data_IF_728780132506
#
_entry.id   IF_728780132506
#
_cell.length_a   1.000
_cell.length_b   1.000
_cell.length_c   1.000
_cell.angle_alpha   90.00
_cell.angle_beta   90.00
_cell.angle_gamma   90.00
#
_symmetry.space_group_name_H-M   'P 1'
#
loop_
_entity.id
_entity.type
_entity.pdbx_description
1 polymer ?
#
# COMPACT_ATOMS: atom_id res chain seq x y z
N UNK A 1 -23.90 -2.66 40.63
CA UNK A 1 -25.08 -3.45 38.81
C UNK A 1 -24.53 -2.11 37.86
N UNK A 2 -24.89 -0.77 38.48
CA UNK A 2 -24.80 0.34 37.43
C UNK A 2 -23.67 0.90 37.34
N UNK A 3 -22.35 0.91 38.46
CA UNK A 3 -21.12 1.12 38.36
C UNK A 3 -19.99 0.43 37.67
N UNK A 4 -20.77 -1.02 37.46
CA UNK A 4 -19.67 -2.15 36.52
C UNK A 4 -20.58 -2.03 34.90
N UNK A 5 -21.79 -1.66 34.53
CA UNK A 5 -22.18 -1.47 33.12
C UNK A 5 -21.86 -0.42 33.03
N UNK A 6 -21.38 1.02 33.96
CA UNK A 6 -20.51 2.29 33.53
C UNK A 6 -19.23 2.09 33.33
N UNK A 7 -18.71 1.06 33.66
CA UNK A 7 -17.23 0.95 33.59
C UNK A 7 -17.32 -0.10 32.36
N UNK A 8 -17.90 -1.20 31.88
CA UNK A 8 -18.10 -1.91 30.55
C UNK A 8 -18.46 -1.16 29.37
N UNK A 9 -19.08 0.17 30.07
CA UNK A 9 -19.50 0.99 28.52
C UNK A 9 -18.64 2.48 28.41
N UNK A 10 -17.83 2.37 29.17
CA UNK A 10 -16.55 2.96 29.17
C UNK A 10 -15.23 2.73 28.85
N UNK A 11 -15.32 1.09 28.40
CA UNK A 11 -13.86 0.57 28.11
C UNK A 11 -14.27 0.90 26.57
N UNK A 12 -13.43 1.98 25.82
CA UNK A 12 -13.81 1.61 24.00
C UNK A 12 -12.95 0.68 24.01
N UNK A 13 -13.89 0.29 22.82
CA UNK A 13 -13.41 -1.01 22.19
C UNK A 13 -12.31 -0.75 21.11
N UNK A 14 -11.33 -1.48 22.13
CA UNK A 14 -9.93 -0.33 21.05
C UNK A 14 -9.87 -1.59 19.95
N UNK A 15 -10.24 -1.15 18.57
CA UNK A 15 -9.41 -2.00 17.81
C UNK A 15 -8.36 -1.97 16.79
N UNK A 16 -8.15 -3.31 16.07
CA UNK A 16 -6.79 -2.75 14.82
C UNK A 16 -6.28 -1.96 14.29
N UNK A 17 -7.39 -1.44 13.87
CA UNK A 17 -7.31 0.11 13.19
C UNK A 17 -7.08 1.43 14.06
N UNK A 18 -6.92 1.09 15.52
CA UNK A 18 -7.00 2.13 16.51
C UNK A 18 -4.90 2.09 16.53
N UNK A 19 -4.60 1.12 16.82
CA UNK A 19 -2.85 0.60 16.90
C UNK A 19 -2.43 0.86 15.84
N UNK A 20 -3.01 0.85 14.35
CA UNK A 20 -1.62 1.03 13.44
C UNK A 20 -0.91 1.56 13.30
N UNK A 21 -1.30 3.11 13.91
CA UNK A 21 0.04 4.01 13.87
C UNK A 21 1.07 3.77 14.30
N UNK A 22 0.45 3.22 15.65
CA UNK A 22 1.73 2.96 17.23
C UNK A 22 2.59 1.76 16.63
N UNK A 23 1.89 1.01 15.48
CA UNK A 23 2.73 -0.18 15.01
C UNK A 23 3.73 0.23 13.81
N UNK A 24 3.24 1.17 13.07
CA UNK A 24 4.19 2.23 12.46
C UNK A 24 5.49 2.44 13.17
N UNK A 25 5.13 2.76 13.88
CA UNK A 25 6.30 3.80 14.97
C UNK A 25 6.87 3.13 15.44
N UNK A 26 7.11 1.86 15.16
CA UNK A 26 8.31 0.51 16.18
C UNK A 26 9.06 0.67 14.88
N UNK A 27 10.21 0.74 15.47
CA UNK A 27 11.57 0.60 14.67
C UNK A 27 11.48 -0.54 14.03
N UNK A 28 12.49 -0.38 12.51
CA UNK A 28 11.77 -1.77 11.72
C UNK A 28 12.27 -2.96 12.50
N UNK A 29 13.08 -3.38 13.11
CA UNK A 29 14.07 -4.59 13.62
C UNK A 29 13.21 -4.53 15.14
N UNK A 30 12.28 -3.75 15.60
CA UNK A 30 11.72 -4.37 16.93
C UNK A 30 10.33 -4.54 16.18
N UNK A 31 9.64 -4.11 15.03
CA UNK A 31 8.59 -4.84 14.10
C UNK A 31 8.68 -5.69 13.62
N UNK A 32 9.69 -6.37 13.46
CA UNK A 32 10.19 -7.78 12.96
C UNK A 32 10.16 -8.41 14.21
N UNK A 33 11.00 -8.22 14.82
CA UNK A 33 10.59 -9.00 16.05
C UNK A 33 9.50 -9.46 16.63
N UNK A 34 8.64 -8.16 16.89
CA UNK A 34 7.57 -8.36 17.18
C UNK A 34 6.55 -9.78 16.51
N UNK A 35 6.21 -9.43 15.05
CA UNK A 35 5.99 -10.03 13.99
C UNK A 35 6.35 -11.69 14.19
N UNK A 36 8.11 -11.91 14.09
CA UNK A 36 8.16 -13.16 14.70
C UNK A 36 7.59 -13.82 15.80
N UNK A 37 7.79 -13.19 16.80
CA UNK A 37 7.43 -13.42 18.33
C UNK A 37 5.98 -13.88 18.28
N UNK A 38 4.84 -12.85 17.57
CA UNK A 38 3.51 -13.51 17.54
C UNK A 38 3.20 -13.92 16.44
N UNK A 39 4.14 -15.01 15.36
CA UNK A 39 3.89 -16.19 14.06
C UNK A 39 4.66 -17.02 14.83
N UNK A 40 5.59 -17.24 16.17
CA UNK A 40 5.72 -18.34 17.19
C UNK A 40 4.22 -19.04 17.86
N UNK A 41 4.01 -17.34 18.58
CA UNK A 41 2.77 -17.68 19.18
C UNK A 41 1.33 -18.49 19.15
N UNK A 42 1.04 -18.21 17.24
CA UNK A 42 0.26 -18.37 17.22
C UNK A 42 0.33 -19.92 16.34
N UNK A 43 1.91 -20.28 15.77
CA UNK A 43 2.08 -21.23 15.69
C UNK A 43 1.92 -22.92 16.64
N UNK A 44 2.35 -21.83 18.04
CA UNK A 44 2.02 -22.92 19.18
C UNK A 44 0.81 -23.12 19.36
N UNK A 45 -0.24 -22.52 18.80
CA UNK A 45 -1.96 -23.16 18.67
C UNK A 45 -2.34 -23.85 17.70
N UNK A 46 -1.32 -23.77 16.82
CA UNK A 46 -2.12 -24.80 15.78
C UNK A 46 -1.13 -26.38 15.71
N UNK A 47 -0.11 -26.25 16.56
CA UNK A 47 0.85 -27.58 16.05
C UNK A 47 0.20 -28.95 16.98
N UNK A 48 -0.66 -28.53 18.24
CA UNK A 48 -2.02 -29.69 19.11
C UNK A 48 -2.90 -30.38 18.83
N UNK A 49 -3.52 -30.76 17.18
CA UNK A 49 -4.18 -31.54 16.86
C UNK A 49 -3.32 -32.98 17.36
N UNK A 50 -3.28 -33.55 18.60
CA UNK A 50 -3.10 -34.64 18.88
C UNK A 50 -4.21 -35.66 18.96
N UNK A 51 -4.13 -36.22 18.37
CA UNK A 51 -4.43 -37.88 17.41
C UNK A 51 -4.04 -39.01 18.65
N UNK A 52 -4.40 -38.85 19.89
CA UNK A 52 -4.84 -39.87 20.76
C UNK A 52 -6.07 -39.70 21.20
N UNK A 53 -5.81 -41.29 20.64
CA UNK A 53 -7.65 -41.84 20.92
C UNK A 53 -8.56 -42.37 22.25
N UNK A 54 -7.51 -42.21 22.88
CA UNK A 54 -7.61 -42.80 24.11
C UNK A 54 -8.16 -41.47 25.40
N UNK A 55 -7.97 -40.84 25.47
CA UNK A 55 -8.52 -39.21 26.40
C UNK A 55 -9.20 -39.01 25.86
N UNK A 56 -10.57 -38.54 26.00
CA UNK A 56 -11.53 -37.61 25.60
C UNK A 56 -11.64 -36.07 27.35
N UNK A 57 -10.39 -35.83 27.21
CA UNK A 57 -10.32 -34.37 28.08
C UNK A 57 -9.89 -33.28 27.21
N UNK A 58 -10.66 -32.54 26.62
CA UNK A 58 -10.81 -31.14 25.71
C UNK A 58 -9.89 -30.28 26.36
N UNK A 59 -8.60 -30.14 26.16
CA UNK A 59 -7.50 -29.66 26.01
C UNK A 59 -7.63 -28.34 25.56
N UNK A 60 -8.65 -27.96 25.28
CA UNK A 60 -8.99 -26.60 24.35
C UNK A 60 -8.45 -25.54 24.36
N UNK A 61 -8.31 -25.37 25.75
CA UNK A 61 -7.47 -23.81 26.38
C UNK A 61 -6.00 -23.86 26.49
N UNK A 62 -5.61 -25.03 26.57
CA UNK A 62 -3.93 -25.06 26.78
C UNK A 62 -3.22 -24.50 25.44
N UNK A 63 -2.97 -24.79 24.38
CA UNK A 63 -2.52 -24.15 23.63
C UNK A 63 -2.95 -22.43 23.84
N UNK A 64 -4.18 -22.06 23.56
CA UNK A 64 -4.71 -20.58 23.52
C UNK A 64 -3.60 -19.57 24.94
N UNK A 65 -3.93 -20.60 26.01
CA UNK A 65 -3.17 -20.08 27.14
C UNK A 65 -1.74 -19.79 27.38
N UNK A 66 -0.95 -20.82 26.77
CA UNK A 66 0.50 -21.16 26.53
C UNK A 66 0.77 -19.86 25.39
N UNK A 67 -0.17 -19.80 24.15
CA UNK A 67 0.01 -18.51 23.37
C UNK A 67 0.40 -16.96 24.00
N UNK A 68 -1.07 -16.46 24.86
CA UNK A 68 -1.32 -15.48 25.75
C UNK A 68 -0.53 -15.61 26.72
N UNK A 69 0.47 -16.26 26.98
CA UNK A 69 1.61 -16.53 28.42
C UNK A 69 2.57 -15.83 27.32
N UNK A 70 2.88 -16.20 26.89
CA UNK A 70 4.13 -15.81 25.46
C UNK A 70 3.52 -14.48 25.05
N UNK A 71 2.92 -14.37 24.36
CA UNK A 71 2.37 -12.92 24.26
C UNK A 71 2.34 -12.01 25.62
N UNK A 72 1.94 -12.24 26.45
CA UNK A 72 2.44 -11.43 27.96
C UNK A 72 3.47 -10.91 28.29
N UNK A 73 5.00 -12.35 27.86
CA UNK A 73 6.17 -12.23 27.97
C UNK A 73 6.56 -10.93 27.01
N UNK A 74 6.33 -11.29 25.59
CA UNK A 74 6.70 -10.09 24.87
C UNK A 74 6.36 -8.63 24.54
N UNK A 75 5.28 -8.81 25.18
CA UNK A 75 4.61 -7.20 25.31
C UNK A 75 4.79 -6.39 26.64
N UNK A 76 6.12 -7.40 27.57
CA UNK A 76 7.01 -6.41 28.40
C UNK A 76 8.42 -5.42 27.60
N UNK A 77 9.15 -6.36 26.58
CA UNK A 77 9.57 -5.42 25.93
C UNK A 77 8.96 -4.19 24.56
N UNK A 78 7.35 -4.55 24.36
CA UNK A 78 6.91 -3.89 23.33
C UNK A 78 6.68 -2.81 23.75
N UNK A 79 5.81 -2.28 25.31
CA UNK A 79 5.76 -1.16 25.66
C UNK A 79 6.67 -0.23 25.73
N UNK A 80 7.86 -0.18 25.67
CA UNK A 80 8.61 1.02 25.25
C UNK A 80 8.70 1.55 23.88
N UNK A 81 7.60 1.04 23.19
CA UNK A 81 7.20 1.59 21.86
C UNK A 81 5.83 2.03 21.87
N UNK A 82 4.92 1.31 22.42
CA UNK A 82 3.71 1.54 22.09
C UNK A 82 2.91 1.95 23.26
N UNK A 83 1.94 2.85 23.32
CA UNK A 83 1.12 3.37 24.15
C UNK A 83 0.14 1.84 25.07
N UNK A 84 -0.41 2.28 26.72
CA UNK A 84 -0.75 1.12 26.79
C UNK A 84 -2.19 0.94 26.25
N UNK A 85 -2.73 1.94 25.62
CA UNK A 85 -4.09 1.56 24.54
C UNK A 85 -3.81 0.21 23.81
N UNK A 86 -2.26 0.39 22.70
CA UNK A 86 -1.76 -0.88 21.73
C UNK A 86 -1.29 -1.73 22.53
N UNK A 87 -0.74 -1.84 23.53
CA UNK A 87 -0.39 -2.91 24.91
C UNK A 87 -1.52 -3.45 25.07
N UNK A 88 -2.46 -2.79 25.78
CA UNK A 88 -4.11 -3.72 26.20
C UNK A 88 -4.49 -4.16 25.14
N UNK A 89 -4.49 -3.55 23.96
CA UNK A 89 -4.83 -4.36 22.74
C UNK A 89 -4.42 -5.23 22.45
N UNK A 90 -3.15 -6.02 22.60
CA UNK A 90 -2.68 -7.08 22.39
C UNK A 90 -2.61 -8.32 23.62
N UNK A 91 -2.73 -7.64 24.39
CA UNK A 91 -2.99 -8.69 25.69
C UNK A 91 -4.33 -9.32 25.73
N UNK A 92 -5.55 -8.77 25.23
CA UNK A 92 -6.93 -8.65 24.99
C UNK A 92 -7.11 -9.45 23.95
N UNK A 93 -6.10 -9.27 22.84
CA UNK A 93 -6.98 -9.72 21.78
C UNK A 93 -7.36 -10.89 21.27
N UNK A 94 -7.99 -10.96 20.36
CA UNK A 94 -8.56 -12.85 20.29
C UNK A 94 -7.12 -13.32 19.36
N UNK A 95 -7.42 -14.76 19.15
CA UNK A 95 -5.69 -15.34 18.19
C UNK A 95 -6.58 -14.34 16.61
N UNK A 96 -8.07 -14.45 16.24
CA UNK A 96 -7.68 -14.06 14.98
C UNK A 96 -7.25 -12.35 14.73
N UNK A 97 -7.81 -11.46 15.74
CA UNK A 97 -6.66 -10.28 16.12
C UNK A 97 -5.58 -10.47 15.84
N UNK A 98 -4.76 -11.59 16.47
CA UNK A 98 -3.04 -11.66 16.37
C UNK A 98 -2.94 -11.79 15.13
N UNK A 99 -3.55 -12.12 14.41
CA UNK A 99 -3.39 -13.21 12.78
C UNK A 99 -3.14 -11.96 11.79
N UNK A 100 -4.51 -11.07 12.42
CA UNK A 100 -4.16 -9.80 11.28
C UNK A 100 -3.57 -8.50 11.94
N UNK A 101 -2.93 -8.83 13.10
CA UNK A 101 -1.76 -7.86 13.61
C UNK A 101 -0.25 -8.47 12.54
N UNK A 102 -0.55 -9.56 12.60
CA UNK A 102 0.71 -10.25 11.79
C UNK A 102 0.72 -9.93 10.37
N UNK A 103 -0.38 -10.12 9.73
CA UNK A 103 -1.02 -9.61 8.66
C UNK A 103 -0.09 -8.17 8.58
N UNK A 104 -0.74 -7.27 9.21
CA UNK A 104 -0.30 -5.74 9.43
C UNK A 104 1.32 -5.94 9.34
N UNK A 105 1.48 -6.23 10.24
CA UNK A 105 3.47 -5.97 10.35
C UNK A 105 3.60 -6.58 8.77
N UNK A 106 3.13 -7.57 8.48
CA UNK A 106 4.23 -8.28 7.05
C UNK A 106 4.08 -7.21 6.36
N UNK A 107 2.76 -6.37 6.11
CA UNK A 107 2.28 -5.52 4.96
C UNK A 107 3.66 -4.68 5.32
N UNK A 108 3.32 -4.10 6.67
CA UNK A 108 4.80 -2.95 6.76
C UNK A 108 5.96 -3.24 7.17
N UNK A 109 6.71 -4.46 6.64
CA UNK A 109 7.83 -5.26 6.87
C UNK A 109 8.23 -4.94 5.33
N UNK A 110 9.42 -3.75 5.38
CA UNK A 110 9.92 -3.85 4.24
C UNK A 110 11.00 -4.38 2.94
N UNK A 111 10.98 -5.55 4.19
CA UNK A 111 12.24 -6.71 3.97
C UNK A 111 11.25 -8.08 3.75
N UNK A 112 9.95 -7.88 4.51
CA UNK A 112 9.32 -9.26 4.24
C UNK A 112 8.58 -8.88 2.11
N UNK A 113 9.06 -10.26 1.41
CA UNK A 113 8.42 -10.24 0.11
C UNK A 113 7.26 -11.90 0.48
N UNK A 114 6.98 -11.91 1.57
CA UNK A 114 5.51 -13.20 1.13
C UNK A 114 4.20 -12.70 0.91
N UNK A 115 4.29 -13.15 -0.55
CA UNK A 115 2.93 -12.93 -0.96
C UNK A 115 2.84 -11.98 -2.56
N UNK A 116 4.70 -11.42 -2.26
CA UNK A 116 5.55 -10.65 -3.27
C UNK A 116 6.08 -11.29 -4.79
N UNK A 117 5.83 -11.21 -5.87
CA UNK A 117 6.32 -11.85 -6.95
C UNK A 117 7.04 -10.71 -7.56
N UNK A 118 8.20 -10.63 -8.23
CA UNK A 118 9.35 -10.29 -8.65
C UNK A 118 8.51 -9.18 -9.79
N UNK A 119 8.01 -7.78 -9.48
CA UNK A 119 8.14 -7.28 -10.82
C UNK A 119 8.49 -7.25 -12.60
N UNK A 120 7.64 -7.36 -13.15
CA UNK A 120 8.27 -7.43 -14.60
C UNK A 120 7.88 -5.70 -15.17
N UNK A 121 7.09 -5.41 -14.96
CA UNK A 121 6.34 -3.82 -15.11
C UNK A 121 5.73 -2.99 -13.65
N UNK A 122 6.25 -1.83 -13.52
CA UNK A 122 6.27 -0.96 -12.09
C UNK A 122 5.62 0.56 -13.26
N UNK A 123 4.09 0.38 -12.89
CA UNK A 123 3.47 1.53 -12.78
C UNK A 123 3.70 2.62 -12.14
N UNK A 124 4.21 3.84 -11.80
CA UNK A 124 4.43 4.86 -11.17
C UNK A 124 3.68 5.72 -11.27
N UNK A 125 2.48 5.49 -9.92
CA UNK A 125 1.53 5.92 -9.74
C UNK A 125 1.84 7.08 -8.41
N UNK A 126 0.33 7.94 -8.63
CA UNK A 126 0.31 9.05 -7.67
C UNK A 126 -0.63 10.27 -7.92
N UNK A 127 -0.68 11.54 -7.12
CA UNK A 127 -0.79 12.66 -6.92
C UNK A 127 0.06 13.41 -8.31
N UNK A 128 -1.13 13.93 -9.38
CA UNK A 128 0.42 14.76 -10.60
C UNK A 128 -0.04 16.38 -10.04
N UNK A 129 -1.29 16.27 -10.29
CA UNK A 129 -2.14 17.59 -10.35
C UNK A 129 -1.54 18.29 -9.38
N UNK A 130 -1.62 18.17 -7.87
CA UNK A 130 -1.42 19.17 -6.49
C UNK A 130 0.11 18.63 -5.47
N UNK A 131 0.46 17.38 -6.30
CA UNK A 131 1.69 17.48 -5.87
C UNK A 131 2.99 18.49 -6.11
N UNK A 132 3.45 18.69 -5.06
CA UNK A 132 4.96 19.61 -5.60
C UNK A 132 5.56 18.93 -6.01
N UNK A 133 6.10 17.43 -5.93
CA UNK A 133 7.00 16.27 -6.28
C UNK A 133 7.07 15.82 -6.82
N UNK A 134 6.28 15.81 -8.07
CA UNK A 134 4.92 14.61 -8.68
C UNK A 134 6.08 13.96 -9.55
N UNK A 135 7.25 15.10 -10.21
CA UNK A 135 8.58 14.45 -11.21
C UNK A 135 9.57 14.02 -10.43
N UNK A 136 9.61 14.65 -9.20
CA UNK A 136 11.27 14.33 -8.63
C UNK A 136 11.23 12.88 -7.97
N UNK A 137 10.23 12.60 -7.42
CA UNK A 137 10.05 10.89 -7.06
C UNK A 137 10.48 10.34 -8.04
N UNK A 138 9.17 9.79 -8.99
CA UNK A 138 9.51 9.02 -9.95
C UNK A 138 10.87 9.12 -10.85
N UNK A 139 11.48 10.59 -11.09
CA UNK A 139 12.63 10.67 -11.36
C UNK A 139 13.98 9.71 -9.94
N UNK A 140 13.54 9.75 -9.34
CA UNK A 140 14.45 9.29 -8.33
C UNK A 140 14.53 7.30 -8.26
N UNK A 141 13.38 7.31 -8.83
CA UNK A 141 13.07 5.86 -8.82
C UNK A 141 13.56 5.25 -10.38
N UNK A 142 13.56 5.98 -10.76
CA UNK A 142 13.71 5.76 -12.87
C UNK A 142 15.75 6.06 -12.18
N UNK A 143 16.28 6.82 -12.08
CA UNK A 143 17.07 6.68 -11.62
C UNK A 143 18.15 5.66 -10.82
N UNK A 144 17.27 5.04 -9.78
CA UNK A 144 17.61 4.08 -9.09
C UNK A 144 18.05 2.91 -9.62
N UNK A 145 16.69 2.86 -10.73
CA UNK A 145 17.09 1.21 -11.33
C UNK A 145 17.92 1.65 -12.66
N UNK A 146 17.98 2.62 -13.26
CA UNK A 146 18.74 3.05 -14.50
C UNK A 146 17.93 3.23 -15.57
N UNK A 147 18.59 3.63 -16.85
CA UNK A 147 17.99 3.83 -17.87
C UNK A 147 17.67 2.53 -18.96
N UNK A 148 18.00 1.38 -18.76
CA UNK A 148 17.26 0.47 -19.35
C UNK A 148 16.21 -0.42 -18.78
N UNK A 149 15.76 0.62 -17.54
CA UNK A 149 14.50 0.17 -17.13
C UNK A 149 13.02 0.91 -17.21
N UNK A 150 13.44 2.11 -18.14
CA UNK A 150 12.86 3.19 -18.73
C UNK A 150 11.96 2.97 -19.54
N UNK A 151 11.10 3.00 -19.61
CA UNK A 151 10.01 3.21 -20.91
C UNK A 151 9.98 4.53 -21.67
N UNK A 152 10.98 5.61 -22.60
CA UNK A 152 10.96 6.35 -23.34
C UNK A 152 10.38 6.60 -24.29
N UNK A 153 10.09 7.72 -24.80
CA UNK A 153 9.73 8.38 -26.15
C UNK A 153 8.93 7.38 -27.23
N UNK A 154 9.31 6.85 -28.14
CA UNK A 154 8.20 6.71 -28.86
C UNK A 154 7.75 5.27 -28.65
N UNK A 155 8.15 4.50 -27.36
CA UNK A 155 7.71 3.47 -27.10
C UNK A 155 6.62 3.38 -26.02
N UNK A 156 6.89 4.60 -25.17
CA UNK A 156 5.64 5.31 -24.51
C UNK A 156 4.78 5.59 -25.58
N UNK A 157 5.00 6.27 -26.61
CA UNK A 157 3.82 6.95 -27.81
C UNK A 157 3.05 5.76 -28.53
N UNK A 158 3.70 4.90 -28.18
CA UNK A 158 2.90 3.48 -29.07
C UNK A 158 2.14 2.96 -27.89
N UNK A 159 2.95 2.32 -27.02
CA UNK A 159 1.66 2.12 -26.02
C UNK A 159 0.72 2.58 -25.43
N UNK A 160 0.58 4.14 -25.51
CA UNK A 160 -0.56 5.08 -24.89
C UNK A 160 -1.78 5.04 -25.99
N UNK A 161 -1.29 5.55 -27.43
CA UNK A 161 -2.10 5.35 -28.31
C UNK A 161 -2.44 3.97 -29.10
N UNK A 162 -2.14 2.66 -28.69
CA UNK A 162 -2.44 1.18 -28.80
C UNK A 162 -2.37 0.34 -27.83
N UNK A 163 -2.17 0.76 -26.77
CA UNK A 163 -2.14 -0.41 -25.49
C UNK A 163 -1.30 -1.23 -25.74
N UNK A 164 -0.01 -1.68 -26.76
CA UNK A 164 0.62 -2.24 -26.30
C UNK A 164 2.37 -1.74 -26.34
N UNK A 165 3.12 -2.64 -25.71
CA UNK A 165 4.56 -2.25 -24.81
C UNK A 165 5.10 -3.42 -25.98
N UNK A 166 6.14 -2.96 -26.39
CA UNK A 166 7.67 -3.97 -26.64
C UNK A 166 8.75 -3.68 -25.44
N UNK A 167 8.94 -4.69 -25.37
CA UNK A 167 9.83 -5.30 -23.89
C UNK A 167 11.37 -5.19 -24.50
N UNK A 168 11.78 -5.45 -26.24
CA UNK A 168 13.34 -5.62 -26.58
C UNK A 168 13.79 -4.54 -25.83
N UNK A 169 14.89 -4.97 -25.64
CA UNK A 169 16.07 -3.94 -24.84
C UNK A 169 15.75 -3.39 -23.76
N UNK A 170 15.15 -3.51 -23.23
CA UNK A 170 14.24 -3.35 -21.69
C UNK A 170 14.95 -4.22 -21.01
N UNK A 171 15.39 -4.09 -19.28
CA UNK A 171 15.89 -4.78 -18.68
C UNK A 171 14.30 -4.79 -17.46
N UNK A 172 13.52 -5.45 -16.54
CA UNK A 172 13.02 -5.61 -15.91
C UNK A 172 13.51 -5.72 -14.46
N UNK A 173 12.58 -4.90 -13.35
CA UNK A 173 11.14 -4.35 -13.80
C UNK A 173 11.53 -3.04 -14.52
N UNK A 174 10.34 -3.35 -15.77
CA UNK A 174 10.46 -1.73 -16.73
C UNK A 174 9.28 -0.61 -16.13
N UNK A 175 9.83 0.32 -16.00
CA UNK A 175 9.61 1.28 -15.26
C UNK A 175 8.32 2.44 -16.23
N UNK A 176 6.91 2.04 -15.93
CA UNK A 176 6.22 3.63 -16.71
C UNK A 176 5.92 4.56 -15.93
N UNK A 177 6.58 5.75 -16.39
CA UNK A 177 6.11 7.29 -15.16
C UNK A 177 4.93 7.68 -16.16
N UNK A 178 3.86 8.12 -15.94
CA UNK A 178 2.20 8.51 -16.36
C UNK A 178 3.15 10.31 -16.95
N UNK A 179 4.11 10.81 -16.22
CA UNK A 179 4.86 11.83 -16.76
C UNK A 179 5.48 12.05 -17.76
N UNK A 180 6.06 11.20 -18.49
CA UNK A 180 6.94 10.81 -19.60
C UNK A 180 5.99 11.23 -20.93
N UNK A 181 4.25 10.78 -20.38
CA UNK A 181 3.12 10.86 -21.31
C UNK A 181 2.89 12.13 -21.39
N UNK A 182 2.82 13.00 -20.74
CA UNK A 182 2.81 14.43 -20.56
C UNK A 182 3.11 15.27 -21.78
N UNK A 183 4.40 14.90 -21.89
CA UNK A 183 5.47 15.26 -23.70
C UNK A 183 4.52 15.64 -24.25
N UNK A 184 3.85 14.28 -24.46
CA UNK A 184 2.91 13.85 -25.72
C UNK A 184 1.72 14.43 -25.97
N UNK A 185 1.08 15.11 -24.60
CA UNK A 185 -0.08 15.63 -24.30
C UNK A 185 0.51 17.53 -24.51
N UNK A 186 1.71 18.07 -24.33
CA UNK A 186 1.55 19.01 -24.06
C UNK A 186 2.07 19.36 -25.95
N UNK A 187 1.80 18.77 -26.75
CA UNK A 187 2.06 18.89 -28.34
C UNK A 187 0.27 19.64 -28.68
N UNK A 188 -1.05 19.55 -27.70
CA UNK A 188 -2.18 19.34 -27.63
C UNK A 188 -2.41 20.88 -27.25
N UNK A 189 -2.24 22.12 -27.89
CA UNK A 189 -2.43 23.29 -27.86
C UNK A 189 -4.29 23.97 -26.87
N UNK A 190 -5.15 22.89 -27.81
CA UNK A 190 -6.24 22.93 -27.18
C UNK A 190 -6.82 22.45 -26.34
N UNK A 191 -6.12 21.06 -25.74
CA UNK A 191 -6.48 20.69 -24.11
C UNK A 191 -5.99 21.92 -23.03
N UNK A 192 -4.90 21.88 -23.71
CA UNK A 192 -4.27 23.18 -22.62
C UNK A 192 -5.01 24.29 -22.12
N UNK A 193 -5.72 24.96 -23.77
CA UNK A 193 -6.51 25.92 -23.53
C UNK A 193 -7.76 25.65 -22.59
N UNK A 194 -8.29 24.65 -22.81
CA UNK A 194 -9.22 24.01 -21.91
C UNK A 194 -9.36 23.54 -20.94
N UNK A 195 -7.90 22.94 -20.49
CA UNK A 195 -7.69 22.86 -19.04
C UNK A 195 -7.70 23.79 -18.06
N UNK A 196 -7.27 25.24 -18.84
CA UNK A 196 -6.92 26.58 -18.04
C UNK A 196 -8.19 27.31 -17.90
N UNK A 197 -8.98 27.06 -18.79
CA UNK A 197 -10.44 27.63 -18.79
C UNK A 197 -11.46 26.48 -17.82
N UNK A 198 -11.06 25.31 -17.74
CA UNK A 198 -11.54 24.26 -16.62
C UNK A 198 -11.02 24.74 -14.98
N UNK A 199 -9.85 25.33 -15.27
CA UNK A 199 -9.44 25.88 -13.35
C UNK A 199 -9.93 27.14 -13.88
N UNK A 200 -9.91 27.96 -14.25
CA UNK A 200 -10.93 29.32 -14.22
C UNK A 200 -12.12 29.17 -14.32
N UNK A 201 -12.96 28.27 -14.28
CA UNK A 201 -14.13 27.86 -14.41
C UNK A 201 -14.91 28.57 -15.59
N UNK A 202 -14.63 28.80 -16.44
CA UNK A 202 -14.34 29.55 -17.82
C UNK A 202 -14.95 28.73 -19.17
N UNK A 203 -15.21 27.25 -18.94
CA UNK A 203 -15.71 26.63 -19.67
C UNK A 203 -17.20 26.82 -19.90
N UNK A 204 -17.94 27.11 -21.30
CA UNK A 204 -19.23 26.77 -21.41
C UNK A 204 -19.70 25.30 -21.59
N UNK A 205 -21.10 24.60 -21.34
CA UNK A 205 -21.30 23.33 -21.46
C UNK A 205 -21.02 23.06 -23.01
N UNK A 206 -20.71 23.54 -23.93
CA UNK A 206 -20.40 22.94 -25.31
C UNK A 206 -18.92 21.98 -24.94
N UNK A 207 -18.19 23.28 -24.58
CA UNK A 207 -16.54 23.66 -24.44
C UNK A 207 -16.01 22.34 -23.12
N UNK A 208 -17.30 21.86 -22.10
CA UNK A 208 -17.07 21.21 -21.40
C UNK A 208 -16.66 19.93 -21.65
N UNK A 209 -18.22 19.16 -22.60
CA UNK A 209 -18.40 17.93 -23.02
C UNK A 209 -17.21 17.75 -23.77
N UNK A 210 -16.36 18.36 -24.74
CA UNK A 210 -15.16 18.17 -25.49
C UNK A 210 -14.20 18.17 -24.80
N UNK A 211 -13.87 18.81 -23.64
CA UNK A 211 -12.65 18.89 -23.08
C UNK A 211 -13.03 17.07 -21.43
N UNK A 212 -14.29 16.93 -21.20
CA UNK A 212 -14.03 15.59 -21.46
C UNK A 212 -14.15 14.20 -22.04
N UNK A 213 -14.31 14.76 -23.06
CA UNK A 213 -13.33 13.61 -23.89
C UNK A 213 -12.30 13.87 -24.40
N UNK A 214 -11.42 14.50 -24.21
CA UNK A 214 -10.47 14.76 -23.96
C UNK A 214 -9.17 14.02 -23.12
N UNK A 215 -9.89 14.45 -22.06
CA UNK A 215 -9.70 14.14 -20.34
C UNK A 215 -9.21 12.80 -20.35
N UNK A 216 -10.48 12.15 -21.22
CA UNK A 216 -10.80 10.34 -21.48
C UNK A 216 -9.51 10.38 -22.08
N UNK A 217 -9.61 10.34 -23.40
CA UNK A 217 -8.50 10.13 -24.42
C UNK A 217 -7.12 10.35 -24.05
N UNK A 218 -7.28 11.50 -23.61
CA UNK A 218 -5.57 12.10 -23.08
C UNK A 218 -4.85 11.63 -21.85
N UNK A 219 -5.78 10.84 -20.92
CA UNK A 219 -5.49 10.95 -19.09
C UNK A 219 -5.62 9.63 -18.68
N UNK A 220 -7.63 9.30 -19.15
CA UNK A 220 -7.72 7.98 -18.43
C UNK A 220 -7.21 7.29 -19.00
N UNK A 221 -7.86 6.86 -20.59
CA UNK A 221 -7.24 5.69 -21.56
C UNK A 221 -5.80 5.65 -21.55
N UNK A 222 -4.75 6.39 -21.44
CA UNK A 222 -3.13 6.44 -21.56
C UNK A 222 -2.95 5.58 -20.23
N UNK A 223 -3.08 6.27 -18.94
CA UNK A 223 -3.48 5.42 -17.87
C UNK A 223 -3.52 4.61 -17.28
N UNK A 224 -4.77 3.89 -17.70
CA UNK A 224 -5.40 3.13 -18.07
C UNK A 224 -4.42 1.74 -19.43
N UNK A 225 -3.72 2.09 -19.85
CA UNK A 225 -2.93 1.51 -20.82
C UNK A 225 -1.74 1.44 -20.53
N UNK A 226 -1.16 1.98 -19.56
CA UNK A 226 0.32 1.86 -18.92
C UNK A 226 -0.18 0.46 -18.02
N UNK A 227 -1.05 1.49 -17.21
CA UNK A 227 -1.73 0.26 -15.89
C UNK A 227 -2.10 -1.41 -16.80
N UNK A 228 -2.02 -1.35 -17.84
CA UNK A 228 -2.79 -2.27 -17.96
C UNK A 228 -1.36 -3.33 -18.20
N UNK A 229 -0.46 -2.86 -18.80
CA UNK A 229 0.79 -3.76 -19.02
C UNK A 229 1.52 -3.87 -18.05
N UNK A 230 1.63 -3.42 -16.94
CA UNK A 230 2.02 -3.21 -15.85
C UNK A 230 1.29 -4.57 -14.78
N UNK A 231 2.54 -5.34 -14.30
CA UNK A 231 1.84 -6.00 -12.95
C UNK A 231 2.09 -6.16 -11.42
N UNK A 232 2.64 -4.67 -11.63
CA UNK A 232 2.81 -3.57 -10.00
C UNK A 232 2.45 -2.45 -10.15
N UNK A 233 1.82 -1.42 -9.31
CA UNK A 233 1.61 -0.33 -9.11
C UNK A 233 2.32 0.70 -7.83
N UNK A 234 3.16 1.25 -7.88
CA UNK A 234 3.80 1.90 -7.38
C UNK A 234 2.82 3.34 -6.87
N UNK A 235 2.30 3.50 -5.92
CA UNK A 235 2.09 5.25 -5.43
C UNK A 235 2.67 5.95 -4.51
N UNK A 236 2.94 6.33 -4.70
CA UNK A 236 3.04 7.58 -3.95
C UNK A 236 2.51 8.43 -3.25
N UNK A 237 2.46 8.44 -2.35
CA UNK A 237 1.30 8.92 -0.99
C UNK A 237 1.71 9.75 -0.23
N UNK A 238 1.72 11.43 -0.46
CA UNK A 238 2.10 12.61 0.03
C UNK A 238 1.28 13.22 0.80
N UNK A 239 -0.27 12.79 0.68
CA UNK A 239 -1.33 13.73 0.78
C UNK A 239 -2.07 14.05 0.06
N UNK A 240 -1.63 14.37 -0.64
CA UNK A 240 -2.03 14.86 -2.20
C UNK A 240 -2.85 14.11 -3.21
N UNK A 241 -3.15 12.74 -2.77
CA UNK A 241 -3.71 11.65 -3.42
C UNK A 241 -5.39 12.04 -4.11
N UNK A 242 -5.49 12.28 -5.21
CA UNK A 242 -6.68 12.83 -5.77
C UNK A 242 -7.12 11.13 -6.04
N UNK A 243 -9.07 11.93 -7.32
CA UNK A 243 -9.52 10.38 -7.31
C UNK A 243 -9.01 9.38 -8.49
N UNK A 244 -8.05 10.13 -9.27
CA UNK A 244 -7.42 9.09 -9.98
C UNK A 244 -6.53 8.23 -9.54
N UNK A 245 -5.61 8.29 -8.71
CA UNK A 245 -5.00 7.57 -7.26
C UNK A 245 -5.48 6.70 -7.16
N UNK A 246 -6.43 6.72 -6.73
CA UNK A 246 -7.89 5.97 -6.05
C UNK A 246 -8.22 4.70 -6.92
N UNK A 247 -8.39 5.79 -8.48
CA UNK A 247 -8.93 4.52 -9.35
C UNK A 247 -7.82 4.01 -9.40
N UNK A 248 -6.51 4.71 -9.71
CA UNK A 248 -5.64 3.34 -10.36
C UNK A 248 -5.11 2.47 -9.62
N UNK A 249 -5.46 2.59 -8.23
CA UNK A 249 -5.01 1.57 -7.02
C UNK A 249 -6.12 0.58 -6.98
N UNK A 250 -7.42 1.03 -7.41
CA UNK A 250 -8.43 -0.40 -7.62
C UNK A 250 -8.34 -1.00 -8.82
N UNK A 251 -8.24 -0.30 -10.17
CA UNK A 251 -7.89 -0.63 -11.42
C UNK A 251 -6.96 -2.10 -10.90
N UNK A 252 -5.80 -1.41 -10.26
CA UNK A 252 -4.19 -2.53 -10.15
C UNK A 252 -5.02 -4.48 -9.24
N UNK A 253 -5.77 -3.47 -8.06
CA UNK A 253 -6.26 -4.65 -7.45
C UNK A 253 -7.17 -5.59 -8.35
N UNK A 254 -8.20 -5.03 -8.77
CA UNK A 254 -9.16 -6.02 -9.26
C UNK A 254 -8.40 -6.58 -10.88
N UNK A 255 -7.70 -6.28 -11.02
CA UNK A 255 -6.25 -7.21 -12.11
C UNK A 255 -5.05 -8.21 -11.36
N UNK A 256 -5.52 -8.26 -10.25
CA UNK A 256 -4.56 -8.69 -9.41
C UNK A 256 -3.18 -8.54 -10.00
N UNK A 257 -2.61 -7.26 -9.93
CA UNK A 257 -1.67 -6.50 -9.43
C UNK A 257 -1.12 -6.13 -8.34
N UNK A 258 0.07 -6.24 -7.18
CA UNK A 258 0.58 -5.39 -6.76
C UNK A 258 0.32 -3.73 -6.52
N UNK A 259 -0.03 -4.02 -5.49
CA UNK A 259 -0.04 -2.10 -5.07
C UNK A 259 0.95 -1.96 -3.84
N UNK A 260 2.03 -0.96 -4.40
CA UNK A 260 3.12 -0.87 -3.30
C UNK A 260 2.16 0.74 -3.21
N UNK A 261 1.99 0.95 -1.72
CA UNK A 261 1.81 2.21 -1.53
C UNK A 261 3.05 2.86 -0.27
N UNK A 262 3.50 4.04 -1.32
CA UNK A 262 4.84 4.69 0.10
C UNK A 262 4.25 5.90 0.01
N UNK A 263 4.32 5.77 1.71
CA UNK A 263 4.38 6.97 2.30
C UNK A 263 5.35 8.23 2.66
N UNK A 264 4.95 9.11 2.38
CA UNK A 264 5.81 10.20 2.13
C UNK A 264 5.79 11.36 3.55
N UNK A 265 6.74 12.15 3.56
CA UNK A 265 6.18 13.70 4.13
C UNK A 265 5.20 13.61 5.34
N UNK A 266 6.22 12.24 6.47
CA UNK A 266 5.33 12.12 7.48
C UNK A 266 3.86 11.79 7.37
N UNK A 267 3.24 11.10 6.34
CA UNK A 267 2.48 10.49 6.47
C UNK A 267 1.85 9.33 7.01
N UNK A 268 1.07 9.17 7.51
CA UNK A 268 0.22 7.72 8.39
C UNK A 268 -0.12 6.77 7.73
N UNK A 269 -0.28 5.40 7.84
CA UNK A 269 -1.95 5.19 7.45
C UNK A 269 -3.33 5.13 8.00
N UNK A 270 -3.26 6.09 8.91
CA UNK A 270 -4.76 6.44 9.40
C UNK A 270 -4.75 7.67 8.64
N UNK A 271 -3.88 8.18 7.61
CA UNK A 271 -4.31 9.14 6.76
C UNK A 271 -5.01 8.90 5.41
N UNK A 272 -4.17 7.54 5.33
CA UNK A 272 -4.83 6.96 3.60
C UNK A 272 -6.47 6.14 4.17
N UNK A 273 -6.85 6.66 2.75
CA UNK A 273 -8.75 6.22 2.92
C UNK A 273 -8.62 4.73 3.17
N UNK A 274 -9.25 4.49 3.80
CA UNK A 274 -10.30 3.57 4.21
C UNK A 274 -10.50 2.42 2.99
N UNK A 275 -11.11 2.74 1.90
CA UNK A 275 -11.17 2.84 0.64
C UNK A 275 -9.96 1.98 0.04
N UNK A 276 -8.72 2.87 0.21
CA UNK A 276 -7.66 2.48 -0.80
C UNK A 276 -6.90 1.13 -0.23
N UNK A 277 -6.75 0.89 1.16
CA UNK A 277 -6.32 -0.32 2.31
C UNK A 277 -6.50 -1.77 1.80
N UNK A 278 -7.72 -1.84 1.16
CA UNK A 278 -7.98 -3.48 0.89
C UNK A 278 -7.19 -3.50 -0.44
N UNK A 279 -6.94 -2.42 -1.47
CA UNK A 279 -5.90 -2.51 -2.65
C UNK A 279 -4.68 -2.87 -2.23
N UNK A 280 -4.10 -2.43 -1.30
CA UNK A 280 -2.90 -2.56 -0.84
C UNK A 280 -1.79 -3.87 -0.49
N UNK A 281 -0.65 -4.00 -1.29
CA UNK A 281 -0.60 -5.32 -1.22
C UNK A 281 0.88 -5.13 -0.16
N UNK A 282 1.32 -3.53 -0.21
CA UNK A 282 2.29 -2.99 0.64
C UNK A 282 2.55 -2.07 1.09
N UNK A 283 2.95 -1.61 2.48
CA UNK A 283 3.30 -0.18 3.05
C UNK A 283 4.72 -0.14 3.23
N UNK A 284 5.10 1.40 2.56
CA UNK A 284 6.28 1.41 2.84
C UNK A 284 6.25 2.94 3.44
N UNK A 285 7.44 3.50 4.56
CA UNK A 285 7.38 4.20 4.45
C UNK A 285 8.78 5.23 4.81
N UNK A 286 8.37 6.43 4.00
CA UNK A 286 10.22 7.01 4.30
C UNK A 286 11.58 6.45 3.42
N UNK A 287 12.40 6.27 3.21
CA UNK A 287 13.60 5.07 3.01
C UNK A 287 13.72 3.83 2.99
N UNK A 288 12.19 3.35 3.59
CA UNK A 288 11.79 2.03 3.54
C UNK A 288 11.76 1.53 1.59
N UNK A 289 11.61 2.36 1.38
CA UNK A 289 11.22 2.44 -0.41
C UNK A 289 12.80 1.78 -1.10
N UNK A 290 13.96 2.03 -0.54
CA UNK A 290 15.20 2.00 -1.59
C UNK A 290 15.65 0.35 -1.09
N UNK A 291 15.64 0.05 -0.04
CA UNK A 291 16.06 -1.34 0.04
C UNK A 291 14.69 -2.28 -0.25
N UNK A 292 13.47 -2.03 -0.36
CA UNK A 292 12.39 -2.83 -0.29
C UNK A 292 12.69 -3.09 -2.51
N UNK A 293 12.52 -1.72 -3.06
CA UNK A 293 12.94 -1.63 -4.56
C UNK A 293 14.41 -2.49 -4.83
N UNK A 294 15.18 -2.50 -4.05
CA UNK A 294 16.72 -3.35 -4.18
C UNK A 294 16.70 -4.71 -4.36
N UNK A 295 15.35 -5.49 -3.59
CA UNK A 295 15.17 -6.73 -3.57
C UNK A 295 14.60 -6.98 -5.28
N UNK A 296 14.50 -6.27 -6.15
CA UNK A 296 13.89 -6.64 -7.73
C UNK A 296 15.23 -6.05 -8.57
N UNK A 297 16.19 -6.13 -7.93
CA UNK A 297 17.11 -5.19 -8.85
C UNK A 297 18.19 -6.19 -9.44
#
# INVERSE_FOLDING_TARGET
MKKLIKKILKEEVVDITDIQDELMMIPLDARQKLRDDLTDAVSMDSEEEYTDIDEQISYKGIPEIKAKTTIGKLLKWVKRYVTDKATNFLINASMDEIKQTIDILDVMDPTSTVGIFTPKAIYLGGGIDFAKDAVSWRTQVEDFYGPSHVVKDERLLTLVTTGELSYDGLTPPVLLNPMRAETVREADTEFKDMFKKWKSNELTPEEFKIFQEKIREQIVHQDLYMLQVCDTNLINFDGTAGAGTFGEAQVSALKNQQVFLWLTNGMKLSNVSPWLLPSVTKVLIGDELWPFLGNFK
#
